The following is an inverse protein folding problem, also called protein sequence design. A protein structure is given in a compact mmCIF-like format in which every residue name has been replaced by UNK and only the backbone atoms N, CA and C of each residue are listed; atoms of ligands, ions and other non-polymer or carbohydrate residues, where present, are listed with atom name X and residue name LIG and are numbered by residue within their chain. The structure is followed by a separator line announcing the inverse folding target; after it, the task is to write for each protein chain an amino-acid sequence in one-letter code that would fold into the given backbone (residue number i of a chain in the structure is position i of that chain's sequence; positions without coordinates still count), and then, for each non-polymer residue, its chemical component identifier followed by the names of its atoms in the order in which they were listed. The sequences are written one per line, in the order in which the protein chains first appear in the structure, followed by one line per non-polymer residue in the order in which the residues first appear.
data_IF_457781434088
#
_entry.id   IF_457781434088
#
_cell.length_a   1.000
_cell.length_b   1.000
_cell.length_c   1.000
_cell.angle_alpha   90.00
_cell.angle_beta   90.00
_cell.angle_gamma   90.00
#
_symmetry.space_group_name_H-M   'P 1'
#
loop_
_entity.id
_entity.type
_entity.pdbx_description
1 polymer ?
#
# COMPACT_ATOMS: atom_id res chain seq x y z
N UNK A 1 -2.21 48.72 -16.91
CA UNK A 1 -2.57 48.40 -16.42
C UNK A 1 -2.13 46.89 -16.79
N UNK A 2 -1.41 46.21 -16.40
CA UNK A 2 -1.40 44.94 -16.25
C UNK A 2 -2.77 44.36 -15.70
N UNK A 3 -3.78 43.53 -16.24
CA UNK A 3 -5.06 42.84 -15.44
C UNK A 3 -4.16 41.96 -15.29
N UNK A 4 -3.87 41.71 -13.57
CA UNK A 4 -3.74 40.41 -13.13
C UNK A 4 -4.69 38.97 -12.63
N UNK A 5 -6.21 39.64 -13.20
CA UNK A 5 -6.93 38.36 -12.79
C UNK A 5 -7.54 37.06 -13.81
N UNK A 6 -7.11 35.71 -13.19
CA UNK A 6 -7.36 34.91 -14.31
C UNK A 6 -8.31 34.83 -15.18
N UNK A 7 -7.92 35.08 -16.33
CA UNK A 7 -9.42 34.88 -17.58
C UNK A 7 -9.74 33.44 -17.82
N UNK A 8 -10.96 33.43 -17.23
CA UNK A 8 -11.62 32.12 -17.64
C UNK A 8 -12.26 32.04 -18.71
N UNK A 9 -12.32 31.19 -19.61
CA UNK A 9 -12.65 30.84 -20.85
C UNK A 9 -14.32 30.89 -20.70
N UNK A 10 -14.97 31.63 -21.80
CA UNK A 10 -16.31 31.22 -21.90
C UNK A 10 -16.83 30.13 -22.32
N UNK A 11 -17.64 29.14 -21.19
CA UNK A 11 -18.26 27.64 -21.14
C UNK A 11 -19.37 27.16 -22.30
N UNK A 12 -19.29 26.88 -23.06
CA UNK A 12 -19.39 26.42 -24.32
C UNK A 12 -20.29 25.10 -24.24
N UNK A 13 -21.36 25.72 -25.21
CA UNK A 13 -22.62 24.64 -25.01
C UNK A 13 -23.99 25.30 -24.56
N UNK A 14 -24.97 24.40 -24.74
CA UNK A 14 -26.18 25.39 -23.18
C UNK A 14 -26.00 25.56 -22.49
N UNK A 15 -26.49 27.08 -21.93
CA UNK A 15 -26.65 27.63 -20.30
C UNK A 15 -27.44 26.55 -19.68
N UNK A 16 -28.47 25.57 -20.17
CA UNK A 16 -29.14 25.12 -19.27
C UNK A 16 -28.55 23.66 -19.65
N UNK A 17 -27.64 22.82 -18.60
CA UNK A 17 -27.84 21.43 -19.18
C UNK A 17 -27.55 20.72 -17.51
N UNK A 18 -28.53 19.82 -18.10
CA UNK A 18 -28.73 18.28 -17.18
C UNK A 18 -27.44 17.43 -17.01
N UNK A 19 -27.17 17.01 -16.19
CA UNK A 19 -26.29 16.15 -16.25
C UNK A 19 -25.95 15.41 -14.57
N UNK A 20 -26.00 13.77 -15.05
CA UNK A 20 -25.81 13.25 -14.36
C UNK A 20 -24.10 12.75 -13.78
N UNK A 21 -24.41 12.74 -12.29
CA UNK A 21 -23.33 12.46 -11.54
C UNK A 21 -23.06 11.14 -10.44
N UNK A 22 -22.28 9.77 -11.06
CA UNK A 22 -22.01 9.21 -10.05
C UNK A 22 -20.91 9.30 -9.12
N UNK A 23 -21.40 9.34 -7.45
CA UNK A 23 -20.33 9.31 -6.79
C UNK A 23 -20.19 7.80 -5.95
N UNK A 24 -18.76 7.91 -5.72
CA UNK A 24 -18.55 6.69 -5.23
C UNK A 24 -17.83 7.35 -4.05
N UNK A 25 -18.96 7.11 -2.52
CA UNK A 25 -17.93 6.94 -1.47
C UNK A 25 -17.90 6.11 -0.51
N UNK A 26 -17.34 6.10 0.41
CA UNK A 26 -16.71 5.03 1.14
C UNK A 26 -17.26 5.27 2.42
N UNK A 27 -17.85 4.17 3.28
CA UNK A 27 -18.61 4.47 4.55
C UNK A 27 -17.79 5.03 5.52
N UNK A 28 -16.36 5.31 5.85
CA UNK A 28 -16.05 6.13 6.15
C UNK A 28 -15.73 7.14 5.85
N UNK A 29 -15.99 7.77 4.77
CA UNK A 29 -16.25 8.94 4.42
C UNK A 29 -17.40 9.63 4.62
N UNK A 30 -18.50 8.88 4.75
CA UNK A 30 -19.56 9.35 5.09
C UNK A 30 -19.66 9.71 6.43
N UNK A 31 -18.89 8.71 7.50
CA UNK A 31 -18.70 8.89 8.69
C UNK A 31 -17.89 9.65 8.84
N UNK A 32 -17.13 10.44 8.35
CA UNK A 32 -16.22 11.81 8.80
C UNK A 32 -17.08 12.85 8.06
N UNK A 33 -18.03 13.08 7.16
CA UNK A 33 -18.89 13.86 7.08
C UNK A 33 -19.87 14.27 8.23
N UNK A 34 -20.18 13.26 8.54
CA UNK A 34 -21.38 13.53 9.28
C UNK A 34 -20.64 13.59 11.15
N UNK A 35 -19.79 13.05 11.49
CA UNK A 35 -18.94 13.68 12.44
C UNK A 35 -18.58 14.88 12.31
N UNK A 36 -18.12 15.60 11.53
CA UNK A 36 -17.97 17.05 10.82
C UNK A 36 -18.99 18.17 10.66
N UNK A 37 -20.24 17.25 10.63
CA UNK A 37 -21.65 17.72 10.73
C UNK A 37 -21.85 17.72 11.99
N UNK A 38 -21.78 17.11 13.05
CA UNK A 38 -22.89 16.59 13.99
C UNK A 38 -21.07 17.88 14.93
N UNK A 39 -20.37 17.64 15.16
CA UNK A 39 -19.37 18.73 16.15
C UNK A 39 -19.41 20.21 15.14
N UNK A 40 -20.37 20.44 14.80
CA UNK A 40 -20.47 21.89 14.32
C UNK A 40 -19.36 22.48 13.18
N UNK A 41 -19.19 22.26 12.45
CA UNK A 41 -18.69 23.37 11.17
C UNK A 41 -18.88 25.10 11.26
N UNK A 42 -18.74 25.07 12.73
CA UNK A 42 -19.05 26.96 12.79
C UNK A 42 -17.27 27.39 13.10
N UNK A 43 -17.20 28.85 13.12
CA UNK A 43 -16.34 29.51 13.63
C UNK A 43 -15.49 28.99 14.80
N UNK A 44 -16.07 28.68 15.60
CA UNK A 44 -15.10 28.13 17.02
C UNK A 44 -14.18 26.68 16.56
N UNK A 45 -14.15 25.97 15.36
CA UNK A 45 -13.04 25.35 15.49
C UNK A 45 -11.97 25.70 14.84
N UNK A 46 -12.17 27.04 14.02
CA UNK A 46 -10.92 27.84 13.16
C UNK A 46 -10.38 29.05 14.33
N UNK A 47 -11.05 29.18 15.59
CA UNK A 47 -10.53 30.00 16.46
C UNK A 47 -10.16 28.84 17.58
N UNK A 48 -9.89 27.35 17.73
CA UNK A 48 -9.66 26.94 18.96
C UNK A 48 -8.50 26.10 18.49
N UNK A 49 -7.58 26.17 16.95
CA UNK A 49 -6.69 25.19 16.51
C UNK A 49 -7.20 23.83 16.84
N UNK A 50 -7.76 23.74 16.55
CA UNK A 50 -8.61 21.84 16.57
C UNK A 50 -7.49 21.34 15.82
N UNK A 51 -6.47 20.84 15.99
CA UNK A 51 -5.83 19.46 15.91
C UNK A 51 -6.57 18.33 16.38
N UNK A 52 -7.39 16.88 16.00
CA UNK A 52 -6.85 16.35 16.69
C UNK A 52 -8.22 15.46 15.30
N UNK A 53 -7.56 14.24 14.98
CA UNK A 53 -8.19 13.46 14.72
C UNK A 53 -8.87 12.41 15.77
N UNK A 54 -10.17 13.13 16.22
CA UNK A 54 -10.60 12.21 17.09
C UNK A 54 -11.04 10.53 16.51
N UNK A 55 -11.53 9.21 17.47
CA UNK A 55 -12.21 8.67 16.81
C UNK A 55 -13.59 8.74 16.64
N UNK A 56 -14.08 8.36 16.01
CA UNK A 56 -15.65 8.71 14.98
C UNK A 56 -16.44 7.63 16.17
N UNK A 57 -17.35 8.58 17.32
CA UNK A 57 -18.09 7.85 18.07
C UNK A 57 -19.31 6.58 17.28
N UNK A 58 -19.61 5.50 17.86
CA UNK A 58 -20.19 4.10 17.85
C UNK A 58 -21.30 5.10 17.29
N UNK A 59 -21.90 5.66 17.38
CA UNK A 59 -23.36 6.51 17.79
C UNK A 59 -23.26 7.16 15.87
N UNK A 60 -22.10 8.02 15.91
CA UNK A 60 -22.29 8.76 14.39
C UNK A 60 -22.07 7.32 12.96
N UNK A 61 -21.38 6.21 13.55
CA UNK A 61 -21.69 5.24 12.86
C UNK A 61 -22.85 4.41 12.22
N UNK A 62 -23.60 4.02 13.54
CA UNK A 62 -24.49 3.65 13.57
C UNK A 62 -25.42 4.36 13.02
N UNK A 63 -25.72 5.34 13.09
CA UNK A 63 -26.59 6.88 12.53
C UNK A 63 -25.85 6.59 10.73
N UNK A 64 -25.04 6.45 10.23
CA UNK A 64 -24.36 6.67 8.83
C UNK A 64 -24.93 5.17 8.56
N UNK A 65 -24.73 3.59 9.03
CA UNK A 65 -25.25 2.59 8.32
C UNK A 65 -26.81 2.35 8.41
N UNK A 66 -27.15 2.70 9.10
CA UNK A 66 -29.07 2.80 9.36
C UNK A 66 -29.24 4.06 7.94
N UNK A 67 -28.87 5.06 8.12
CA UNK A 67 -29.14 5.50 6.94
C UNK A 67 -28.91 5.18 5.05
N UNK A 68 -27.31 4.59 5.15
CA UNK A 68 -27.05 3.62 4.00
C UNK A 68 -27.69 2.73 3.69
N UNK A 69 -27.98 1.75 4.84
CA UNK A 69 -29.18 1.14 4.69
C UNK A 69 -30.46 1.24 4.12
N UNK A 70 -31.18 2.36 4.72
CA UNK A 70 -32.17 3.16 3.91
C UNK A 70 -31.75 3.62 2.60
N UNK A 71 -30.57 3.63 2.06
CA UNK A 71 -30.82 4.22 0.84
C UNK A 71 -30.36 3.27 -0.16
N UNK A 72 -29.71 2.26 0.41
CA UNK A 72 -30.14 0.50 -0.43
C UNK A 72 -31.69 -0.16 -0.38
N UNK A 73 -31.96 0.09 0.73
CA UNK A 73 -33.58 -0.19 0.30
C UNK A 73 -34.78 0.69 -0.59
N UNK A 74 -34.50 1.52 -0.37
CA UNK A 74 -34.61 2.63 -1.30
C UNK A 74 -34.67 2.59 -2.33
N UNK A 75 -33.55 1.98 -3.31
CA UNK A 75 -32.91 1.73 -4.63
C UNK A 75 -32.01 3.21 -4.72
N UNK A 76 -31.48 4.22 -4.02
CA UNK A 76 -30.82 5.07 -4.30
C UNK A 76 -29.71 4.76 -4.30
N UNK A 77 -28.86 4.14 -4.04
CA UNK A 77 -27.41 3.77 -3.64
C UNK A 77 -27.39 1.95 -3.94
N UNK A 78 -26.23 2.07 -3.84
CA UNK A 78 -25.30 0.65 -4.18
C UNK A 78 -24.37 0.38 -3.44
N UNK A 79 -24.03 -0.80 -2.81
CA UNK A 79 -22.47 -0.94 -1.95
C UNK A 79 -22.16 -1.93 -2.72
N UNK A 80 -21.20 -1.39 -2.84
CA UNK A 80 -20.05 -2.45 -3.26
C UNK A 80 -18.77 -2.55 -2.64
N UNK A 81 -18.87 -4.13 -2.31
CA UNK A 81 -18.06 -4.96 -1.16
C UNK A 81 -16.20 -4.35 -1.72
N UNK A 82 -15.53 -3.64 -0.95
CA UNK A 82 -13.70 -3.79 -1.18
C UNK A 82 -13.11 -4.65 -0.67
N UNK A 83 -11.54 -4.29 -0.98
CA UNK A 83 -10.88 -5.66 -0.64
C UNK A 83 -9.94 -4.94 0.62
N UNK A 84 -10.15 -5.18 1.86
CA UNK A 84 -9.02 -5.16 2.63
C UNK A 84 -7.57 -5.95 2.47
N UNK A 85 -6.32 -5.15 1.71
CA UNK A 85 -5.13 -5.78 2.34
C UNK A 85 -4.26 -5.70 3.05
N UNK A 86 -3.68 -6.48 4.05
CA UNK A 86 -3.37 -6.16 5.62
C UNK A 86 -1.74 -7.12 4.40
N UNK A 87 -0.59 -6.55 4.90
CA UNK A 87 0.51 -7.22 4.24
C UNK A 87 1.15 -7.13 5.94
N UNK A 88 2.18 -8.07 6.06
CA UNK A 88 2.94 -8.39 7.35
C UNK A 88 2.05 -8.72 8.46
N UNK A 89 0.99 -8.97 8.01
CA UNK A 89 -0.31 -9.33 8.92
C UNK A 89 0.41 -10.21 10.47
N UNK A 90 1.45 -10.96 10.36
CA UNK A 90 1.64 -11.50 11.61
C UNK A 90 2.75 -10.75 12.98
N UNK A 91 2.21 -9.01 12.50
CA UNK A 91 2.76 -8.03 13.52
C UNK A 91 1.32 -7.99 14.08
N UNK A 92 0.52 -8.41 13.78
CA UNK A 92 -1.19 -8.07 14.39
C UNK A 92 -1.08 -8.99 15.63
N UNK A 93 -1.58 -8.27 16.79
CA UNK A 93 -1.99 -8.93 18.25
C UNK A 93 -2.92 -9.66 18.07
N UNK A 94 -3.46 -10.30 19.04
CA UNK A 94 -4.71 -11.33 19.25
C UNK A 94 -5.90 -10.65 19.33
N UNK A 95 -5.47 -8.97 19.92
CA UNK A 95 -6.96 -8.37 19.97
C UNK A 95 -7.45 -7.75 18.93
N UNK A 96 -6.21 -7.34 17.77
CA UNK A 96 -6.84 -6.98 16.04
C UNK A 96 -7.40 -8.08 15.70
N UNK A 97 -6.45 -9.57 15.85
CA UNK A 97 -7.52 -10.75 14.96
C UNK A 97 -8.36 -11.01 15.57
N UNK A 98 -8.99 -10.74 16.97
CA UNK A 98 -10.47 -11.15 17.28
C UNK A 98 -11.37 -9.51 17.12
N UNK A 99 -10.81 -8.54 16.61
CA UNK A 99 -11.25 -7.81 16.29
C UNK A 99 -11.97 -8.16 14.63
N UNK A 100 -10.91 -8.74 14.01
CA UNK A 100 -10.98 -8.76 12.28
C UNK A 100 -11.81 -10.18 12.31
N UNK A 101 -11.71 -11.35 13.70
CA UNK A 101 -12.81 -12.03 13.65
C UNK A 101 -14.00 -11.87 13.57
N UNK A 102 -14.44 -10.94 14.88
CA UNK A 102 -15.82 -10.26 14.85
C UNK A 102 -16.37 -9.32 13.47
N UNK A 103 -15.62 -8.72 12.65
CA UNK A 103 -15.85 -8.09 11.85
C UNK A 103 -16.28 -9.08 10.15
N UNK A 104 -15.53 -10.03 10.23
CA UNK A 104 -15.93 -11.00 9.20
C UNK A 104 -17.19 -11.68 9.22
N UNK A 105 -17.79 -11.78 10.07
CA UNK A 105 -19.22 -12.09 10.85
C UNK A 105 -20.22 -10.82 10.24
N UNK A 106 -19.86 -9.70 9.45
CA UNK A 106 -20.40 -8.52 9.49
C UNK A 106 -20.97 -8.45 7.91
N UNK A 107 -22.09 -8.41 7.57
CA UNK A 107 -22.87 -8.42 6.27
C UNK A 107 -22.43 -7.45 5.37
N UNK A 108 -20.89 -6.39 5.74
CA UNK A 108 -20.67 -5.29 4.82
C UNK A 108 -19.37 -5.31 5.10
N UNK A 109 -18.63 -6.38 5.46
CA UNK A 109 -17.26 -6.75 5.76
C UNK A 109 -16.47 -6.52 4.16
N UNK A 110 -15.67 -5.89 3.98
CA UNK A 110 -14.55 -6.04 2.40
C UNK A 110 -14.10 -7.66 2.72
N UNK A 111 -13.72 -7.77 1.43
CA UNK A 111 -12.57 -9.60 1.43
C UNK A 111 -11.46 -9.05 1.90
N UNK A 112 -11.20 -9.68 3.26
CA UNK A 112 -9.84 -9.27 3.55
C UNK A 112 -8.90 -10.41 3.44
N UNK A 113 -8.01 -9.85 2.62
CA UNK A 113 -6.70 -10.59 2.15
C UNK A 113 -5.60 -9.95 2.99
N UNK A 114 -4.95 -11.29 4.01
CA UNK A 114 -3.95 -11.47 5.01
C UNK A 114 -2.38 -11.76 3.99
N UNK A 115 -1.81 -11.22 3.87
CA UNK A 115 -0.19 -11.54 3.56
C UNK A 115 0.56 -11.91 4.48
N UNK A 116 1.58 -12.93 4.69
CA UNK A 116 2.70 -12.62 5.69
C UNK A 116 3.78 -14.20 5.14
N UNK A 117 4.52 -13.69 5.33
CA UNK A 117 6.45 -14.28 4.99
C UNK A 117 6.77 -14.91 6.36
N UNK A 118 5.91 -15.65 7.06
CA UNK A 118 6.57 -16.04 8.51
C UNK A 118 5.69 -17.60 7.78
N UNK A 119 6.59 -18.91 8.31
CA UNK A 119 6.01 -19.63 8.61
C UNK A 119 5.80 -20.36 10.10
N UNK A 120 6.13 -20.41 10.93
CA UNK A 120 5.45 -20.45 12.54
C UNK A 120 6.32 -20.11 13.30
N UNK A 121 5.67 -18.66 13.85
CA UNK A 121 5.58 -17.63 14.64
C UNK A 121 4.85 -17.63 15.87
N UNK A 122 5.24 -16.42 16.86
CA UNK A 122 4.40 -16.55 17.97
C UNK A 122 3.11 -15.81 17.52
N UNK A 123 2.13 -15.75 18.22
CA UNK A 123 1.14 -15.00 17.82
C UNK A 123 1.45 -13.66 19.22
N UNK A 124 1.57 -12.57 18.60
CA UNK A 124 2.07 -11.35 19.02
C UNK A 124 1.06 -10.91 20.32
N UNK A 125 1.59 -11.02 21.48
CA UNK A 125 0.58 -10.59 22.84
C UNK A 125 0.32 -11.66 23.28
N UNK A 126 0.46 -13.07 23.04
CA UNK A 126 0.75 -14.32 23.49
C UNK A 126 2.19 -15.76 23.49
N UNK A 127 1.49 -16.14 24.53
CA UNK A 127 3.50 -17.41 24.32
C UNK A 127 2.91 -18.36 23.46
N UNK A 128 1.88 -18.38 22.68
CA UNK A 128 1.18 -19.54 21.65
C UNK A 128 1.85 -19.28 19.93
N UNK A 129 2.79 -20.17 19.70
CA UNK A 129 3.17 -20.60 18.68
C UNK A 129 2.10 -21.19 17.46
N UNK A 130 1.69 -20.68 16.51
CA UNK A 130 1.04 -20.59 15.90
C UNK A 130 1.76 -21.12 14.22
N UNK A 131 0.65 -21.41 12.94
CA UNK A 131 1.37 -21.36 11.42
C UNK A 131 1.42 -20.20 11.53
N UNK A 132 1.84 -19.04 10.49
CA UNK A 132 1.76 -18.11 9.89
C UNK A 132 1.87 -16.66 11.00
N UNK A 133 1.78 -17.19 12.22
CA UNK A 133 1.55 -16.14 13.47
C UNK A 133 -0.06 -15.88 13.53
N UNK A 134 -0.74 -16.61 13.14
CA UNK A 134 -2.16 -16.39 12.92
C UNK A 134 -3.05 -17.17 14.08
N UNK A 135 -4.44 -17.25 15.07
CA UNK A 135 -5.16 -17.42 15.78
C UNK A 135 -5.64 -18.71 14.46
N UNK A 136 -5.32 -20.30 15.44
CA UNK A 136 -5.80 -21.51 14.58
C UNK A 136 -7.24 -21.15 14.04
N UNK A 137 -8.22 -20.89 14.59
CA UNK A 137 -9.50 -20.03 14.43
C UNK A 137 -9.42 -19.28 12.80
N UNK A 138 -8.98 -18.49 12.60
CA UNK A 138 -8.65 -17.88 11.20
C UNK A 138 -7.95 -18.34 10.33
N UNK A 139 -7.21 -19.61 11.18
CA UNK A 139 -6.65 -20.46 9.86
C UNK A 139 -7.78 -21.18 9.42
N UNK A 140 -8.57 -21.56 9.91
CA UNK A 140 -9.23 -22.93 10.19
C UNK A 140 -10.53 -22.41 8.96
N UNK A 141 -11.12 -20.68 8.74
CA UNK A 141 -11.61 -20.09 8.59
C UNK A 141 -11.13 -19.59 6.96
N UNK A 142 -10.13 -19.65 7.01
CA UNK A 142 -8.91 -19.09 5.33
C UNK A 142 -8.93 -19.94 4.59
N UNK A 143 -8.94 -19.17 3.10
CA UNK A 143 -8.42 -19.84 1.84
C UNK A 143 -6.62 -19.70 1.86
N UNK A 144 -6.27 -20.15 1.90
CA UNK A 144 -4.33 -19.82 2.34
C UNK A 144 -4.74 -20.26 0.55
N UNK A 145 -3.45 -19.61 0.32
CA UNK A 145 -2.35 -19.41 -1.43
C UNK A 145 -0.97 -19.52 -1.28
N UNK A 146 -0.45 -20.57 -1.59
CA UNK A 146 0.93 -20.85 -1.75
C UNK A 146 1.66 -20.26 -2.47
N UNK A 147 2.96 -18.74 -2.83
CA UNK A 147 3.25 -18.38 -3.91
C UNK A 147 4.59 -19.10 -3.78
N UNK A 148 5.00 -19.49 -5.40
CA UNK A 148 6.53 -20.17 -5.25
C UNK A 148 7.10 -18.87 -5.71
N UNK A 149 8.48 -18.81 -5.26
CA UNK A 149 9.85 -17.95 -5.90
C UNK A 149 9.82 -18.49 -7.41
N UNK A 150 9.89 -16.79 -7.87
CA UNK A 150 10.21 -17.14 -9.50
C UNK A 150 11.75 -17.39 -10.18
N UNK A 151 11.71 -17.80 -11.35
CA UNK A 151 12.39 -18.63 -11.76
C UNK A 151 13.38 -17.14 -12.14
N UNK A 152 14.62 -17.49 -13.04
CA UNK A 152 15.49 -16.25 -13.59
C UNK A 152 14.59 -16.03 -14.74
N UNK A 153 14.37 -16.89 -15.35
CA UNK A 153 13.23 -16.18 -16.86
C UNK A 153 12.10 -15.17 -16.78
N UNK A 154 11.34 -15.80 -15.81
CA UNK A 154 10.06 -15.21 -14.58
C UNK A 154 10.58 -13.58 -14.72
N UNK A 155 11.94 -13.55 -13.87
CA UNK A 155 12.73 -11.92 -12.96
C UNK A 155 13.07 -11.28 -14.43
N UNK A 156 13.48 -12.05 -15.25
CA UNK A 156 13.86 -11.22 -16.76
C UNK A 156 12.44 -10.38 -17.08
N UNK A 157 11.78 -11.00 -17.21
CA UNK A 157 10.66 -10.43 -18.37
C UNK A 157 9.61 -9.63 -16.44
N UNK A 158 9.93 -9.95 -15.85
CA UNK A 158 9.37 -8.69 -14.88
C UNK A 158 10.55 -7.18 -14.99
N UNK A 159 11.85 -7.59 -14.98
CA UNK A 159 12.38 -6.18 -15.01
C UNK A 159 12.36 -5.58 -16.83
N UNK A 160 11.84 -6.40 -17.25
CA UNK A 160 11.50 -5.91 -18.46
C UNK A 160 10.29 -5.30 -18.63
N UNK A 161 9.36 -5.61 -18.05
CA UNK A 161 8.14 -4.88 -17.90
C UNK A 161 8.12 -3.19 -16.67
N UNK A 162 8.69 -3.74 -15.93
CA UNK A 162 9.55 -2.82 -15.16
C UNK A 162 10.31 -1.64 -15.76
N UNK A 163 10.89 -1.82 -16.59
CA UNK A 163 12.12 -0.68 -17.46
C UNK A 163 10.88 -0.32 -18.44
N UNK A 164 10.33 -0.56 -18.95
CA UNK A 164 9.13 -0.14 -19.70
C UNK A 164 8.46 0.68 -19.01
N UNK A 165 7.76 0.33 -17.86
CA UNK A 165 6.67 1.19 -17.59
C UNK A 165 7.33 2.55 -16.75
N UNK A 166 8.52 2.28 -16.08
CA UNK A 166 9.73 3.25 -15.63
C UNK A 166 10.55 4.31 -16.89
N UNK A 167 9.97 3.75 -17.96
CA UNK A 167 10.88 4.62 -19.33
C UNK A 167 12.46 4.56 -19.06
N UNK A 168 12.95 3.14 -18.79
CA UNK A 168 14.41 2.97 -18.90
C UNK A 168 14.82 2.57 -20.00
N UNK A 169 15.95 3.06 -20.78
CA UNK A 169 16.64 2.26 -21.94
C UNK A 169 17.26 1.63 -21.06
N UNK A 170 17.32 0.22 -21.34
CA UNK A 170 18.48 -0.65 -20.18
C UNK A 170 19.18 -1.37 -21.89
N UNK A 171 20.27 -1.62 -21.93
CA UNK A 171 20.54 -2.83 -22.69
C UNK A 171 20.21 -4.33 -22.54
N UNK A 172 20.51 -5.13 -23.12
CA UNK A 172 20.09 -6.84 -23.10
C UNK A 172 20.86 -7.16 -21.76
N UNK A 173 22.40 -6.66 -22.06
CA UNK A 173 23.60 -7.56 -21.34
C UNK A 173 23.49 -6.93 -19.56
N UNK A 174 22.97 -5.65 -19.59
CA UNK A 174 22.44 -5.08 -18.40
C UNK A 174 21.51 -5.48 -17.88
N UNK A 175 20.37 -5.86 -18.21
CA UNK A 175 19.27 -6.83 -17.70
C UNK A 175 19.46 -8.07 -17.64
N UNK A 176 20.51 -8.75 -18.45
CA UNK A 176 20.89 -10.30 -17.77
C UNK A 176 21.28 -10.03 -16.85
N UNK A 177 22.72 -8.88 -16.50
CA UNK A 177 22.98 -8.94 -15.12
C UNK A 177 22.46 -8.41 -13.92
N UNK A 178 21.11 -7.71 -14.34
CA UNK A 178 20.07 -7.54 -12.70
C UNK A 178 19.53 -8.63 -13.05
N UNK A 179 19.19 -9.39 -13.81
CA UNK A 179 18.68 -10.40 -13.47
C UNK A 179 19.25 -11.73 -12.64
N UNK A 180 20.47 -12.22 -13.11
CA UNK A 180 21.43 -12.64 -12.29
C UNK A 180 21.57 -12.14 -10.76
N UNK A 181 21.29 -10.68 -10.45
CA UNK A 181 21.52 -10.63 -9.40
C UNK A 181 20.39 -10.89 -8.44
N UNK A 182 19.21 -10.63 -9.02
CA UNK A 182 17.78 -10.97 -8.46
C UNK A 182 17.16 -12.36 -8.08
N UNK A 183 18.16 -13.11 -9.21
CA UNK A 183 18.07 -14.61 -8.46
C UNK A 183 19.37 -14.76 -7.73
N UNK A 184 20.34 -14.24 -7.46
CA UNK A 184 20.93 -14.56 -6.11
C UNK A 184 20.38 -14.03 -4.62
N UNK A 185 19.46 -12.91 -4.62
CA UNK A 185 19.19 -11.73 -3.53
C UNK A 185 17.56 -11.71 -3.60
N UNK A 186 16.44 -10.89 -4.29
CA UNK A 186 15.57 -11.10 -4.20
C UNK A 186 15.14 -9.77 -5.27
N UNK A 187 13.89 -10.20 -5.77
CA UNK A 187 13.25 -9.36 -7.06
C UNK A 187 12.89 -7.68 -6.79
N UNK A 188 12.87 -7.52 -5.15
CA UNK A 188 12.60 -6.39 -4.73
C UNK A 188 13.61 -5.52 -4.57
N UNK A 189 15.08 -6.37 -4.61
CA UNK A 189 16.35 -5.30 -4.70
C UNK A 189 16.79 -5.34 -5.77
N UNK A 190 16.65 -6.20 -7.03
CA UNK A 190 17.16 -5.98 -8.39
C UNK A 190 15.52 -5.13 -9.68
N UNK A 191 14.66 -4.62 -8.73
CA UNK A 191 13.84 -3.33 -9.39
C UNK A 191 14.61 -2.39 -8.78
N UNK A 192 14.64 -2.13 -7.29
CA UNK A 192 15.31 -1.34 -6.96
C UNK A 192 17.09 -0.51 -7.49
N UNK A 193 17.60 -1.72 -7.75
CA UNK A 193 18.70 -1.81 -8.70
C UNK A 193 18.69 -1.39 -9.99
N UNK A 194 17.80 -1.35 -10.66
CA UNK A 194 17.43 -0.89 -11.60
C UNK A 194 17.01 0.62 -11.92
N UNK A 195 15.89 0.98 -10.91
CA UNK A 195 16.04 2.31 -10.98
C UNK A 195 17.27 2.97 -10.67
N UNK A 196 18.44 2.81 -9.63
CA UNK A 196 19.29 3.21 -9.41
C UNK A 196 20.31 3.45 -10.80
N UNK A 197 20.35 2.56 -11.03
CA UNK A 197 21.40 2.31 -12.34
C UNK A 197 21.19 3.12 -13.44
N UNK A 198 19.92 3.36 -13.63
CA UNK A 198 19.11 4.40 -14.57
C UNK A 198 19.66 5.77 -13.86
N UNK A 199 19.59 5.78 -12.88
CA UNK A 199 19.74 7.33 -12.25
C UNK A 199 21.65 7.57 -12.06
N UNK A 200 22.09 6.38 -12.27
CA UNK A 200 24.10 6.67 -12.44
C UNK A 200 23.95 6.95 -14.09
N UNK A 201 23.40 6.10 -14.74
CA UNK A 201 23.57 6.07 -16.19
C UNK A 201 22.84 7.94 -16.77
N UNK A 202 21.81 8.09 -16.24
CA UNK A 202 21.93 10.06 -16.11
C UNK A 202 22.50 10.53 -15.97
N UNK A 203 22.99 10.15 -14.66
CA UNK A 203 24.37 11.39 -14.13
C UNK A 203 25.71 11.50 -15.17
N UNK A 204 25.88 9.70 -15.38
CA UNK A 204 26.71 9.93 -16.62
C UNK A 204 26.39 10.21 -17.84
N UNK A 205 25.38 10.74 -17.85
CA UNK A 205 25.13 11.25 -19.16
C UNK A 205 25.35 9.58 -20.12
N UNK A 206 24.96 8.93 -19.62
CA UNK A 206 24.63 7.40 -20.86
C UNK A 206 23.04 8.07 -21.41
N UNK A 207 23.17 7.76 -22.70
CA UNK A 207 21.46 7.33 -23.33
C UNK A 207 20.81 5.57 -22.38
N UNK A 208 21.61 4.81 -22.37
CA UNK A 208 21.49 3.61 -21.70
C UNK A 208 21.89 3.11 -20.72
N UNK A 209 20.97 2.29 -20.01
CA UNK A 209 21.91 2.05 -18.65
C UNK A 209 22.85 0.64 -19.49
N UNK A 210 24.17 0.73 -18.95
CA UNK A 210 25.18 -0.23 -19.49
C UNK A 210 25.56 -1.24 -18.14
N UNK A 211 26.46 -2.37 -18.78
CA UNK A 211 26.88 -3.44 -17.07
C UNK A 211 27.55 -2.77 -16.10
N UNK A 212 28.30 -1.37 -16.72
CA UNK A 212 28.69 -0.63 -15.98
C UNK A 212 28.34 -0.29 -14.34
N UNK A 213 27.38 0.19 -15.38
CA UNK A 213 26.03 0.97 -14.39
C UNK A 213 25.81 0.40 -13.32
N UNK A 214 25.11 -0.75 -13.64
CA UNK A 214 25.12 -1.75 -12.98
C UNK A 214 25.50 -1.96 -11.87
N UNK A 215 26.97 -2.52 -12.43
CA UNK A 215 28.16 -2.90 -11.37
C UNK A 215 28.49 -2.04 -10.19
N UNK A 216 28.86 -1.03 -10.80
CA UNK A 216 29.24 0.22 -9.71
C UNK A 216 27.93 0.88 -9.14
N UNK A 217 26.41 0.53 -9.33
CA UNK A 217 25.24 0.95 -8.16
C UNK A 217 25.45 -0.60 -7.06
N UNK A 218 25.69 -1.76 -7.80
CA UNK A 218 26.00 -2.98 -7.04
C UNK A 218 26.76 -3.17 -6.06
N UNK A 219 27.81 -2.15 -6.33
CA UNK A 219 28.96 -2.17 -5.42
C UNK A 219 29.04 -1.29 -4.21
N UNK A 220 28.14 -0.26 -4.27
CA UNK A 220 27.60 0.64 -3.47
C UNK A 220 26.38 0.52 -2.28
N UNK A 221 25.40 0.47 -3.11
CA UNK A 221 24.21 -0.71 -1.97
C UNK A 221 24.25 -1.73 -2.12
N UNK A 222 24.14 -2.32 -1.11
CA UNK A 222 24.51 -3.37 -0.50
C UNK A 222 22.68 -4.34 -0.03
N UNK A 223 22.72 -5.50 -0.51
CA UNK A 223 21.05 -6.50 -0.47
C UNK A 223 21.07 -6.66 1.01
N UNK A 224 19.96 -7.00 1.80
CA UNK A 224 19.64 -7.25 2.81
C UNK A 224 20.49 -8.19 3.87
N UNK A 225 21.03 -9.43 2.81
CA UNK A 225 22.08 -10.20 3.16
C UNK A 225 23.73 -9.54 3.42
N UNK A 226 23.92 -8.88 2.32
CA UNK A 226 25.05 -8.63 2.41
C UNK A 226 25.32 -7.26 3.82
N UNK A 227 24.11 -6.41 3.99
CA UNK A 227 24.25 -5.96 4.90
C UNK A 227 23.82 -6.29 6.43
N UNK A 228 23.08 -7.47 6.37
CA UNK A 228 23.41 -8.55 7.80
C UNK A 228 25.02 -8.95 8.16
N UNK A 229 25.58 -9.20 6.86
CA UNK A 229 26.74 -9.98 7.38
C UNK A 229 27.74 -9.10 7.21
N UNK A 230 27.69 -7.91 7.02
CA UNK A 230 28.43 -6.43 7.00
C UNK A 230 28.17 -5.95 8.67
N UNK A 231 27.03 -6.10 9.11
CA UNK A 231 26.94 -5.93 10.45
C UNK A 231 27.41 -6.48 11.48
N UNK A 232 27.17 -8.41 11.18
CA UNK A 232 27.96 -8.83 11.78
C UNK A 232 29.77 -9.17 12.08
N UNK A 233 29.93 -8.27 10.94
CA UNK A 233 31.66 -8.69 10.81
C UNK A 233 31.85 -7.47 11.54
N UNK A 234 31.08 -6.37 11.73
CA UNK A 234 31.77 -4.98 12.31
C UNK A 234 30.72 -5.05 14.12
N UNK A 235 29.71 -6.42 14.31
CA UNK A 235 28.96 -5.94 16.19
C UNK A 235 29.76 -5.81 17.21
N UNK A 236 31.32 -6.34 16.76
CA UNK A 236 31.85 -5.97 18.42
C UNK A 236 32.15 -4.07 18.14
N UNK A 237 32.12 -3.42 17.53
CA UNK A 237 32.60 -2.17 17.19
C UNK A 237 31.47 -1.24 17.08
N UNK A 238 30.04 -1.65 17.13
CA UNK A 238 28.59 -1.10 17.18
C UNK A 238 28.33 -1.12 18.37
N UNK A 239 27.40 -0.11 19.14
CA UNK A 239 26.79 0.24 20.09
C UNK A 239 25.43 -0.63 20.15
N UNK A 240 25.14 -1.40 21.06
CA UNK A 240 23.94 -1.67 20.82
C UNK A 240 22.76 -0.34 22.22
N UNK A 241 21.83 -0.10 21.73
CA UNK A 241 20.73 0.40 22.65
C UNK A 241 19.58 -0.29 22.75
#
# INVERSE_FOLDING_TARGET
DIDTRKKIPQPQGDVLKEKEFVYTLTLADMDEINARQRMGGGIFSLFMGATATKEIDTEVRTAVDEAVKKMVDEEKAFIHPGVLFIDDSHLLDLEAFSFLGRAIESELVPIIILATNRGVTTIRGTDVKSPMGFPLDLVDRSVIIGTEDYDAESIREILKIRSKEEKINIKENALEKITEVGAKTSLRYSVQLLSLAAQNAKSAKHKEVTIEDVERVSKLFMDVSEATQHLKKYEDKMMFH
#
